data_IF_343876104950
#
_entry.id   IF_343876104950
#
_cell.length_a   1.000
_cell.length_b   1.000
_cell.length_c   1.000
_cell.angle_alpha   90.00
_cell.angle_beta   90.00
_cell.angle_gamma   90.00
#
_symmetry.space_group_name_H-M   'P 1'
#
loop_
_entity.id
_entity.type
_entity.pdbx_description
1 polymer ?
#
# COMPACT_ATOMS: atom_id res chain seq x y z
N UNK A 1 13.26 12.53 5.28
CA UNK A 1 13.73 11.90 3.79
C UNK A 1 12.57 11.84 2.98
N UNK A 2 11.86 11.47 1.75
CA UNK A 2 10.83 11.68 0.88
C UNK A 2 10.24 10.15 0.80
N UNK A 3 9.20 10.03 0.97
CA UNK A 3 8.20 8.94 0.46
C UNK A 3 8.63 8.66 -1.15
N UNK A 4 8.99 7.41 -1.26
CA UNK A 4 8.88 7.03 -2.90
C UNK A 4 7.87 6.79 -3.62
N UNK A 5 7.10 7.25 -4.42
CA UNK A 5 5.43 7.11 -4.81
C UNK A 5 5.38 8.34 -6.30
N UNK A 6 4.30 6.85 -7.03
CA UNK A 6 4.83 7.81 -8.48
C UNK A 6 3.92 8.85 -8.58
N UNK A 7 4.42 9.21 -9.94
CA UNK A 7 3.93 10.59 -9.98
C UNK A 7 2.43 11.09 -10.06
N UNK A 8 1.87 10.31 -10.90
CA UNK A 8 0.87 10.14 -11.48
C UNK A 8 -0.54 9.66 -10.00
N UNK A 9 0.29 9.64 -9.43
CA UNK A 9 -1.05 8.99 -7.93
C UNK A 9 -1.33 10.32 -7.48
N UNK A 10 -2.57 10.78 -6.91
CA UNK A 10 -3.31 11.21 -7.06
C UNK A 10 -3.06 12.11 -5.51
N UNK A 11 -2.77 11.03 -4.87
CA UNK A 11 -2.21 11.46 -3.33
C UNK A 11 -1.15 12.57 -3.23
N UNK A 12 0.09 12.39 -4.50
CA UNK A 12 1.17 13.01 -4.45
C UNK A 12 0.34 14.55 -4.94
N UNK A 13 0.23 15.27 -5.30
CA UNK A 13 -0.83 16.28 -5.65
C UNK A 13 -1.15 17.02 -4.01
N UNK A 14 -1.82 16.13 -3.48
CA UNK A 14 -1.86 16.62 -2.17
C UNK A 14 -1.69 16.81 -1.14
N UNK A 15 -0.15 15.44 -0.75
CA UNK A 15 0.53 16.06 -0.09
C UNK A 15 1.98 17.23 -0.74
N UNK A 16 1.51 17.57 -1.77
CA UNK A 16 2.73 19.02 -2.51
C UNK A 16 2.13 19.71 -2.23
N UNK A 17 0.48 19.94 -1.93
CA UNK A 17 -0.09 21.40 -1.30
C UNK A 17 0.05 21.69 -0.48
N UNK A 18 0.42 20.24 0.74
CA UNK A 18 0.42 20.79 1.92
C UNK A 18 1.82 20.52 2.72
N UNK A 19 3.06 21.19 1.40
CA UNK A 19 4.70 21.25 1.52
C UNK A 19 5.03 19.80 2.22
N UNK A 20 4.40 18.86 1.90
CA UNK A 20 4.97 17.41 2.53
C UNK A 20 5.63 16.80 1.07
N UNK A 21 7.22 16.62 0.94
CA UNK A 21 7.93 16.31 -0.17
C UNK A 21 8.10 14.68 -0.66
N UNK A 22 7.68 14.22 -1.67
CA UNK A 22 7.75 13.48 -2.30
C UNK A 22 8.25 13.03 -3.14
N UNK A 23 9.07 12.19 -3.50
CA UNK A 23 9.64 11.93 -4.56
C UNK A 23 9.21 10.59 -5.40
N UNK A 24 9.74 10.19 -6.75
CA UNK A 24 9.91 9.57 -8.00
C UNK A 24 10.78 8.07 -7.93
N UNK A 25 10.67 7.40 -8.56
CA UNK A 25 11.53 6.38 -8.47
C UNK A 25 13.22 6.81 -9.58
N UNK A 26 12.91 7.81 -10.53
CA UNK A 26 14.09 8.39 -10.98
C UNK A 26 14.74 8.80 -10.02
N UNK A 27 13.99 9.98 -9.26
CA UNK A 27 14.78 10.43 -8.27
C UNK A 27 15.51 9.51 -7.17
N UNK A 28 14.33 8.38 -6.85
CA UNK A 28 15.19 7.79 -5.28
C UNK A 28 16.53 6.91 -6.28
N UNK A 29 16.02 6.66 -7.58
CA UNK A 29 17.16 5.62 -7.89
C UNK A 29 18.75 7.04 -8.09
N UNK A 30 18.49 7.78 -7.59
CA UNK A 30 20.27 8.60 -8.01
C UNK A 30 20.56 8.71 -6.44
N UNK A 31 19.98 7.92 -5.52
CA UNK A 31 20.48 7.92 -3.67
C UNK A 31 21.09 6.50 -3.61
N UNK A 32 22.32 6.75 -3.00
CA UNK A 32 23.05 5.88 -2.50
C UNK A 32 22.38 4.94 -1.42
N UNK A 33 21.30 4.80 -1.02
CA UNK A 33 20.54 4.50 0.22
C UNK A 33 20.13 3.33 -0.10
N UNK A 34 19.57 2.14 1.07
CA UNK A 34 18.65 1.74 1.46
C UNK A 34 17.45 1.95 1.68
N UNK A 35 16.13 2.45 1.08
CA UNK A 35 15.13 2.79 1.71
C UNK A 35 14.53 1.92 2.07
N UNK A 36 14.00 1.68 3.39
CA UNK A 36 12.61 1.02 3.85
C UNK A 36 11.82 0.54 2.73
N UNK A 37 10.91 -0.66 2.41
CA UNK A 37 10.28 -1.29 1.55
C UNK A 37 8.82 -1.16 2.37
N UNK A 38 8.10 -0.87 2.17
CA UNK A 38 6.77 -1.11 2.87
C UNK A 38 5.62 -1.60 1.50
N UNK A 39 4.53 -2.69 2.26
CA UNK A 39 3.44 -2.34 1.54
C UNK A 39 2.25 -2.05 2.08
N UNK A 40 1.53 -2.23 1.51
CA UNK A 40 0.06 -1.68 1.99
C UNK A 40 -0.89 -2.53 1.33
N UNK A 41 -1.70 -3.12 1.84
CA UNK A 41 -2.96 -4.08 1.45
C UNK A 41 -3.80 -3.01 2.05
N UNK A 42 -4.49 -2.56 0.82
CA UNK A 42 -5.93 -1.47 0.99
C UNK A 42 -7.24 -2.40 0.98
N UNK A 43 -7.83 -2.53 2.28
CA UNK A 43 -9.15 -3.18 1.66
C UNK A 43 -10.13 -2.08 1.68
N UNK A 44 -9.82 -0.86 2.32
CA UNK A 44 -10.87 0.22 2.23
C UNK A 44 -11.60 0.59 0.88
N UNK A 45 -12.89 0.70 0.57
CA UNK A 45 -13.50 1.54 -0.14
C UNK A 45 -13.10 2.42 -1.44
N UNK A 46 -13.01 3.57 0.04
CA UNK A 46 -12.37 5.12 -0.79
C UNK A 46 -10.82 4.65 -1.01
N UNK A 47 -9.96 4.01 -1.95
CA UNK A 47 -8.73 3.63 -1.50
C UNK A 47 -7.90 4.98 -1.75
N UNK A 48 -8.24 6.22 -3.10
CA UNK A 48 -7.56 7.20 -2.63
C UNK A 48 -7.25 7.98 -1.68
N UNK A 49 -8.66 7.95 -0.91
CA UNK A 49 -8.68 8.79 0.88
C UNK A 49 -8.21 8.17 1.37
N UNK A 50 -7.77 6.87 1.89
CA UNK A 50 -6.91 6.14 2.81
C UNK A 50 -5.27 6.03 2.01
N UNK A 51 -5.20 5.73 1.29
CA UNK A 51 -3.92 6.18 0.63
C UNK A 51 -3.56 7.92 0.70
N UNK A 52 -3.94 8.66 0.62
CA UNK A 52 -3.28 10.12 0.98
C UNK A 52 -3.40 10.16 2.62
N UNK A 53 -4.09 9.37 3.23
CA UNK A 53 -3.85 9.94 4.48
C UNK A 53 -2.66 8.93 5.64
N UNK A 54 -2.75 7.68 4.61
CA UNK A 54 -1.15 6.70 5.20
C UNK A 54 -0.15 7.39 4.72
N UNK A 55 -0.15 7.86 3.64
CA UNK A 55 1.04 8.41 3.39
C UNK A 55 1.51 9.83 4.04
N UNK A 56 0.44 10.75 4.26
CA UNK A 56 0.76 11.63 4.62
C UNK A 56 1.40 11.56 6.31
N UNK A 57 1.31 10.22 7.26
CA UNK A 57 1.10 9.72 8.26
C UNK A 57 3.14 9.35 7.89
N UNK A 58 2.97 8.30 6.81
CA UNK A 58 5.05 7.94 6.62
C UNK A 58 5.23 8.58 6.20
N UNK A 59 5.41 9.63 5.44
CA UNK A 59 6.08 10.70 5.13
C UNK A 59 6.72 11.59 6.40
N UNK A 60 6.17 11.19 7.56
CA UNK A 60 6.67 12.47 8.59
C UNK A 60 8.23 11.45 8.98
N UNK A 61 8.38 10.17 8.31
CA UNK A 61 9.73 9.57 8.74
C UNK A 61 10.87 10.33 8.68
N UNK A 62 12.22 10.24 8.73
CA UNK A 62 13.12 10.96 8.57
C UNK A 62 13.72 9.86 7.45
N UNK A 63 13.41 9.07 7.29
CA UNK A 63 13.67 8.06 6.55
C UNK A 63 13.06 7.64 5.22
N UNK A 64 13.95 7.38 3.96
CA UNK A 64 13.53 7.41 2.29
C UNK A 64 12.45 5.93 2.76
N UNK A 65 11.19 5.83 2.18
CA UNK A 65 10.47 5.21 2.36
C UNK A 65 10.02 4.17 0.65
N UNK A 66 9.95 3.34 0.35
CA UNK A 66 9.18 2.55 -0.96
C UNK A 66 8.00 1.93 -0.88
N UNK A 67 7.05 2.38 -1.47
CA UNK A 67 5.54 1.43 -1.12
C UNK A 67 5.15 1.49 -2.65
N UNK A 68 4.86 -0.44 -2.07
CA UNK A 68 3.84 -1.00 -2.92
C UNK A 68 2.15 -1.00 -2.27
N UNK A 69 1.52 -0.95 -3.34
CA UNK A 69 0.23 -1.19 -2.97
C UNK A 69 -0.57 -2.44 -3.39
N UNK A 70 -0.66 -3.60 -2.47
CA UNK A 70 -1.48 -4.69 -2.71
C UNK A 70 -2.74 -4.77 -2.61
N UNK A 71 -3.59 -5.58 -3.20
CA UNK A 71 -4.87 -6.01 -3.37
C UNK A 71 -5.33 -7.37 -3.76
N UNK A 72 -6.27 -7.32 -2.70
CA UNK A 72 -7.09 -8.83 -3.10
C UNK A 72 -7.84 -9.23 -4.50
N UNK A 73 -8.11 -10.39 -4.83
CA UNK A 73 -8.10 -10.86 -6.44
C UNK A 73 -9.61 -11.59 -5.90
N UNK A 74 -10.07 -11.49 -5.52
CA UNK A 74 -11.51 -12.40 -5.48
C UNK A 74 -12.53 -10.97 -4.65
N UNK A 75 -12.22 -9.62 -4.97
CA UNK A 75 -12.99 -8.32 -4.20
C UNK A 75 -13.01 -7.57 -5.57
N UNK A 76 -13.86 -7.20 -5.78
CA UNK A 76 -14.18 -5.71 -6.92
C UNK A 76 -14.62 -4.66 -5.86
N UNK A 77 -13.39 -3.58 -6.42
CA UNK A 77 -13.98 -2.26 -5.49
C UNK A 77 -14.77 -1.29 -6.21
N UNK A 78 -15.88 -1.19 -5.84
CA UNK A 78 -17.44 -0.24 -6.02
C UNK A 78 -17.04 1.16 -6.28
N UNK A 79 -15.84 1.66 -5.36
CA UNK A 79 -15.93 2.93 -5.04
C UNK A 79 -14.67 3.88 -6.11
N UNK A 80 -13.63 3.17 -6.13
CA UNK A 80 -12.12 3.08 -7.15
C UNK A 80 -12.14 2.69 -8.45
N UNK A 81 -11.90 3.34 -9.52
CA UNK A 81 -12.00 3.25 -10.81
C UNK A 81 -10.99 2.22 -11.19
N UNK A 82 -11.23 1.06 -12.27
CA UNK A 82 -10.37 0.40 -12.57
C UNK A 82 -8.92 0.47 -12.92
N UNK A 83 -9.10 1.60 -13.70
CA UNK A 83 -7.86 2.73 -14.09
C UNK A 83 -6.59 2.19 -13.28
N UNK A 84 -7.54 3.10 -11.92
CA UNK A 84 -6.31 3.29 -10.73
C UNK A 84 -5.97 2.04 -10.01
N UNK A 85 -6.78 1.40 -9.88
CA UNK A 85 -6.29 -0.06 -9.38
C UNK A 85 -5.31 -0.76 -10.60
N UNK A 86 -5.47 -0.53 -11.90
CA UNK A 86 -4.59 -1.15 -12.57
C UNK A 86 -3.31 -0.77 -12.74
N UNK A 87 -3.30 0.62 -12.47
CA UNK A 87 -2.28 1.59 -12.71
C UNK A 87 -1.03 1.49 -11.21
N UNK A 88 -1.29 1.65 -10.20
CA UNK A 88 -0.57 1.64 -8.82
C UNK A 88 -0.75 0.47 -7.60
N UNK A 89 -2.14 -0.43 -7.97
CA UNK A 89 -1.92 -1.75 -7.15
C UNK A 89 -1.93 -2.83 -8.12
N UNK A 90 -0.98 -3.60 -7.38
CA UNK A 90 -0.69 -4.80 -7.53
C UNK A 90 -1.42 -6.48 -6.70
N UNK A 91 -1.22 -7.74 -7.55
CA UNK A 91 -1.64 -8.64 -6.68
C UNK A 91 -0.82 -9.56 -6.27
N UNK A 92 -1.04 -9.77 -4.90
CA UNK A 92 -0.52 -10.86 -3.52
C UNK A 92 0.34 -11.96 -4.66
N UNK A 93 0.34 -12.48 -5.69
CA UNK A 93 0.84 -13.34 -6.30
C UNK A 93 2.07 -12.68 -7.21
N UNK A 94 2.15 -11.48 -7.21
CA UNK A 94 2.91 -10.54 -8.05
C UNK A 94 3.74 -10.36 -6.95
N UNK A 95 3.85 -9.96 -5.94
CA UNK A 95 4.50 -9.37 -4.94
C UNK A 95 5.17 -10.55 -3.51
N UNK A 96 4.81 -11.43 -3.94
CA UNK A 96 4.80 -12.51 -2.91
C UNK A 96 6.12 -12.93 -2.80
N UNK A 97 7.29 -12.95 -3.69
CA UNK A 97 8.43 -13.06 -3.93
C UNK A 97 9.29 -11.90 -3.25
N UNK A 98 8.55 -10.90 -3.11
CA UNK A 98 9.62 -9.84 -2.56
C UNK A 98 9.92 -9.80 -1.02
N UNK A 99 10.79 -9.17 -0.10
CA UNK A 99 10.53 -9.28 0.88
C UNK A 99 10.23 -7.53 1.31
N UNK A 100 9.23 -7.56 2.47
CA UNK A 100 9.57 -6.29 3.21
C UNK A 100 9.80 -5.53 4.86
N UNK A 101 10.15 -4.38 4.52
CA UNK A 101 10.54 -4.01 5.99
C UNK A 101 9.27 -4.25 7.05
N UNK A 102 8.15 -3.39 6.62
CA UNK A 102 6.66 -3.44 7.23
C UNK A 102 5.80 -3.71 6.02
N UNK A 103 4.35 -3.84 6.67
CA UNK A 103 3.51 -4.05 5.93
C UNK A 103 2.17 -3.42 6.65
N UNK A 104 1.40 -2.70 6.03
CA UNK A 104 0.01 -2.10 6.54
C UNK A 104 -1.27 -2.89 5.79
N UNK A 105 -2.24 -3.77 6.34
CA UNK A 105 -2.98 -4.09 6.52
C UNK A 105 -4.87 -3.05 6.87
N UNK A 106 -5.27 -2.28 5.74
CA UNK A 106 -6.01 -1.45 6.28
C UNK A 106 -7.54 -2.28 7.05
N UNK A 107 -8.52 -1.70 7.54
CA UNK A 107 -9.61 -2.45 8.02
C UNK A 107 -10.66 -2.29 6.67
N UNK A 108 -11.61 -3.41 7.18
CA UNK A 108 -12.51 -3.09 5.96
C UNK A 108 -13.89 -3.05 6.25
N UNK A 109 -14.58 -2.30 5.71
CA UNK A 109 -16.16 -2.43 5.83
C UNK A 109 -16.76 -3.48 6.14
N UNK A 110 -16.36 -4.82 6.54
CA UNK A 110 -17.15 -6.26 6.71
C UNK A 110 -17.58 -6.62 8.80
N UNK A 111 -17.59 -5.29 8.96
CA UNK A 111 -17.61 -5.78 10.84
C UNK A 111 -19.03 -6.27 11.26
N UNK A 112 -19.95 -6.56 10.10
CA UNK A 112 -21.43 -7.18 9.90
C UNK A 112 -21.49 -8.76 9.70
N UNK A 113 -20.10 -9.21 8.70
CA UNK A 113 -19.90 -10.42 8.35
C UNK A 113 -19.14 -11.62 9.12
N UNK A 114 -19.76 -13.00 9.66
CA UNK A 114 -18.55 -13.71 9.87
C UNK A 114 -17.14 -14.01 8.70
N UNK A 115 -16.23 -14.50 9.53
CA UNK A 115 -14.93 -14.33 8.57
C UNK A 115 -15.32 -15.26 7.51
N UNK A 116 -16.07 -16.32 7.75
CA UNK A 116 -16.28 -17.40 6.71
C UNK A 116 -17.05 -16.86 5.01
N UNK A 117 -17.64 -15.45 5.81
CA UNK A 117 -18.67 -15.17 4.54
C UNK A 117 -17.78 -13.87 3.98
N UNK A 118 -16.84 -13.38 4.49
CA UNK A 118 -15.79 -12.23 3.60
C UNK A 118 -15.44 -13.54 2.97
N UNK A 119 -15.18 -12.72 1.13
CA UNK A 119 -15.43 -13.33 -0.13
C UNK A 119 -13.51 -13.32 -0.20
N UNK A 120 -12.69 -12.45 0.31
CA UNK A 120 -11.27 -12.63 0.52
C UNK A 120 -10.74 -13.53 1.25
N UNK A 121 -11.22 -13.65 1.86
CA UNK A 121 -10.96 -14.28 3.60
C UNK A 121 -9.88 -15.37 3.55
N UNK A 122 -9.77 -16.23 2.65
CA UNK A 122 -8.64 -17.32 2.52
C UNK A 122 -7.58 -16.75 1.76
N UNK A 123 -7.66 -15.75 0.77
CA UNK A 123 -6.52 -14.82 0.19
C UNK A 123 -5.87 -14.32 1.59
N UNK A 124 -6.48 -13.56 2.33
CA UNK A 124 -6.36 -12.57 3.68
C UNK A 124 -5.57 -13.72 4.50
N UNK A 125 -5.60 -14.71 4.50
CA UNK A 125 -4.96 -15.80 5.40
C UNK A 125 -3.76 -16.09 5.20
N UNK A 126 -3.68 -16.31 4.04
CA UNK A 126 -2.73 -16.18 3.21
C UNK A 126 -1.29 -15.41 3.04
N UNK A 127 -2.22 -14.51 2.70
CA UNK A 127 -1.06 -13.14 2.80
C UNK A 127 -0.59 -12.67 4.32
N UNK A 128 -1.17 -13.20 5.52
CA UNK A 128 -1.12 -13.49 7.02
C UNK A 128 0.51 -14.11 7.52
N UNK A 129 0.38 -15.31 6.51
CA UNK A 129 0.97 -16.65 6.96
C UNK A 129 2.31 -15.82 6.14
N UNK A 130 1.86 -15.60 4.59
CA UNK A 130 3.21 -14.90 3.97
C UNK A 130 4.22 -14.01 4.93
N UNK A 131 3.54 -13.22 5.25
CA UNK A 131 4.01 -12.09 6.06
C UNK A 131 4.81 -12.46 7.27
N UNK A 132 4.79 -13.77 7.54
CA UNK A 132 5.46 -14.54 9.10
C UNK A 132 6.81 -14.45 8.85
N UNK A 133 7.24 -14.59 7.28
CA UNK A 133 8.48 -15.38 6.50
C UNK A 133 8.93 -14.19 5.75
N UNK A 134 8.56 -13.19 5.68
CA UNK A 134 8.30 -12.46 4.10
C UNK A 134 8.45 -10.61 4.69
N UNK A 135 7.54 -10.38 5.91
CA UNK A 135 7.58 -9.25 6.55
C UNK A 135 8.19 -9.19 7.68
N UNK A 136 9.39 -7.49 7.94
CA UNK A 136 9.32 -7.29 9.61
C UNK A 136 8.44 -7.34 10.15
N UNK A 137 7.64 -6.07 10.21
CA UNK A 137 6.66 -5.98 10.96
C UNK A 137 5.32 -5.92 9.92
N UNK A 138 4.25 -6.01 10.98
CA UNK A 138 3.03 -6.10 10.55
C UNK A 138 2.00 -5.06 11.38
N UNK A 139 1.24 -4.43 10.99
CA UNK A 139 -0.36 -3.32 11.81
C UNK A 139 -1.33 -3.53 10.63
#
# INVERSE_FOLDING_TARGET
>A
MPINIPNDLPAKEILESEKIFAIDDRDASKQDIRPLKLVILNLMPKKIETETQILRLISKSPLQVDIDFMMVKNHESKNTSHDHLLKFYDYFEHLKENCYDGMIITGAPVEHLAFEEVDYWEELEEIMEWSKTHVFSTV
#
